data_IF_931670136727
#
_entry.id   IF_931670136727
#
_cell.length_a   1.000
_cell.length_b   1.000
_cell.length_c   1.000
_cell.angle_alpha   90.00
_cell.angle_beta   90.00
_cell.angle_gamma   90.00
#
_symmetry.space_group_name_H-M   'P 1'
#
loop_
_entity.id
_entity.type
_entity.pdbx_description
1 polymer ?
#
# COMPACT_ATOMS: atom_id res chain seq x y z
N UNK A 1 17.93 -7.16 14.88
CA UNK A 1 16.76 -5.84 14.59
C UNK A 1 16.51 -6.60 12.75
N UNK A 2 16.33 -7.68 12.62
CA UNK A 2 16.06 -7.04 11.20
C UNK A 2 16.21 -6.68 9.82
N UNK A 3 17.87 -6.14 9.97
CA UNK A 3 18.56 -5.71 8.76
C UNK A 3 19.50 -6.70 8.71
N UNK A 4 19.72 -6.73 7.23
CA UNK A 4 21.46 -7.36 6.52
C UNK A 4 22.53 -6.70 7.01
N UNK A 5 23.21 -7.90 7.48
CA UNK A 5 24.70 -7.58 7.64
C UNK A 5 25.47 -6.57 7.26
N UNK A 6 25.25 -7.24 5.62
CA UNK A 6 25.98 -5.94 4.64
C UNK A 6 25.86 -4.73 5.06
N UNK A 7 24.43 -3.92 5.03
CA UNK A 7 23.99 -2.71 5.12
C UNK A 7 24.85 -2.51 6.61
N UNK A 8 24.87 -2.89 7.35
CA UNK A 8 24.91 -2.47 8.54
C UNK A 8 26.79 -2.01 8.67
N UNK A 9 27.51 -3.17 8.22
CA UNK A 9 28.46 -3.01 7.66
C UNK A 9 29.01 -2.01 7.01
N UNK A 10 28.11 -1.62 5.87
CA UNK A 10 28.31 -0.32 5.11
C UNK A 10 28.49 0.96 6.19
N UNK A 11 27.38 0.98 6.35
CA UNK A 11 26.50 2.42 7.36
C UNK A 11 27.73 2.64 8.52
N UNK A 12 28.17 1.57 8.93
CA UNK A 12 29.44 1.54 9.49
C UNK A 12 30.87 2.18 9.70
N UNK A 13 30.96 1.40 8.16
CA UNK A 13 32.22 1.83 7.36
C UNK A 13 32.13 3.88 6.94
N UNK A 14 31.00 3.90 6.21
CA UNK A 14 30.47 5.73 6.24
C UNK A 14 30.60 5.90 7.44
N UNK A 15 30.49 5.77 8.47
CA UNK A 15 30.98 6.24 9.97
C UNK A 15 32.10 6.69 10.26
N UNK A 16 33.09 5.84 9.81
CA UNK A 16 34.16 5.51 10.65
C UNK A 16 34.68 6.49 8.98
N UNK A 17 34.40 7.04 8.33
CA UNK A 17 35.49 8.15 6.73
C UNK A 17 34.82 9.23 7.45
N UNK A 18 33.34 9.25 8.08
CA UNK A 18 33.16 10.58 9.01
C UNK A 18 34.16 10.83 10.15
N UNK A 19 34.48 9.80 10.59
CA UNK A 19 34.78 10.12 12.30
C UNK A 19 36.37 10.69 12.11
N UNK A 20 36.75 10.08 10.91
CA UNK A 20 38.40 10.28 10.61
C UNK A 20 38.27 12.33 9.83
N UNK A 21 36.94 12.14 8.79
CA UNK A 21 37.42 13.18 8.39
C UNK A 21 37.31 14.63 9.65
N UNK A 22 36.46 14.57 11.21
CA UNK A 22 35.96 14.95 12.09
C UNK A 22 37.10 14.87 13.45
N UNK A 23 38.06 13.86 13.00
CA UNK A 23 38.58 13.78 14.32
C UNK A 23 40.36 14.94 14.10
N UNK A 24 40.30 15.26 15.62
CA UNK A 24 41.71 16.52 15.49
C UNK A 24 42.46 15.79 15.91
N UNK A 25 43.91 15.85 15.85
CA UNK A 25 45.17 15.08 16.27
C UNK A 25 45.50 15.60 18.00
N UNK A 26 44.88 16.72 17.76
CA UNK A 26 45.68 17.66 19.04
C UNK A 26 44.50 17.05 20.11
N UNK A 27 43.56 15.97 20.55
CA UNK A 27 43.10 15.29 21.27
C UNK A 27 44.21 14.36 21.65
N UNK A 28 44.09 14.03 23.09
CA UNK A 28 45.11 13.03 23.52
C UNK A 28 44.64 11.53 23.61
N UNK A 29 43.88 11.26 22.71
CA UNK A 29 43.17 9.98 22.64
C UNK A 29 43.41 9.09 21.28
N UNK A 30 43.06 8.02 21.28
CA UNK A 30 43.31 7.11 20.05
C UNK A 30 41.91 7.27 19.11
N UNK A 31 42.22 7.21 18.07
CA UNK A 31 41.39 7.33 17.03
C UNK A 31 40.45 6.32 17.34
N UNK A 32 40.31 5.21 17.63
CA UNK A 32 39.70 4.35 18.23
C UNK A 32 38.19 4.65 19.20
N UNK A 33 39.25 4.92 20.19
CA UNK A 33 38.50 5.54 21.30
C UNK A 33 37.05 6.83 20.84
N UNK A 34 37.21 7.77 19.48
CA UNK A 34 36.41 8.41 19.02
C UNK A 34 35.61 7.74 17.70
N UNK A 35 35.90 6.94 17.16
CA UNK A 35 35.71 6.31 16.21
C UNK A 35 34.79 5.65 16.43
N UNK A 36 34.78 4.85 17.57
CA UNK A 36 34.24 3.26 17.95
C UNK A 36 32.10 3.97 18.21
N UNK A 37 31.91 4.94 19.45
CA UNK A 37 31.06 5.48 19.59
C UNK A 37 30.48 6.74 17.95
N UNK A 38 30.62 6.75 17.35
CA UNK A 38 30.74 7.61 16.33
C UNK A 38 30.01 6.22 15.36
N UNK A 39 30.51 5.31 14.97
CA UNK A 39 30.29 4.26 14.41
C UNK A 39 28.72 3.98 14.77
N UNK A 40 28.84 3.63 16.47
CA UNK A 40 27.93 3.06 16.84
C UNK A 40 26.54 4.08 16.54
N UNK A 41 26.90 4.87 16.55
CA UNK A 41 25.59 6.47 16.38
C UNK A 41 25.15 6.59 15.43
N UNK A 42 25.82 6.26 13.98
CA UNK A 42 25.60 6.36 12.67
C UNK A 42 24.34 4.68 12.47
N UNK A 43 24.73 3.73 12.66
CA UNK A 43 24.46 2.47 12.77
C UNK A 43 22.91 2.62 13.53
N UNK A 44 23.04 2.97 15.08
CA UNK A 44 21.63 3.72 15.63
C UNK A 44 20.72 4.57 15.11
N UNK A 45 21.00 5.89 14.68
CA UNK A 45 20.51 6.42 13.83
C UNK A 45 19.56 6.07 12.60
N UNK A 46 20.90 4.62 11.41
CA UNK A 46 20.20 4.54 10.50
C UNK A 46 18.69 3.90 10.36
N UNK A 47 18.99 2.38 11.30
CA UNK A 47 17.83 1.61 12.29
C UNK A 47 16.74 2.39 12.39
N UNK A 48 16.75 3.40 13.47
CA UNK A 48 16.00 4.77 13.72
C UNK A 48 15.35 5.10 12.74
N UNK A 49 15.89 5.29 11.58
CA UNK A 49 15.03 6.70 10.04
C UNK A 49 15.08 5.12 9.20
N UNK A 50 15.90 4.14 9.16
CA UNK A 50 15.05 3.50 7.77
C UNK A 50 13.71 2.12 8.37
N UNK A 51 12.84 2.45 9.19
CA UNK A 51 11.26 2.43 9.31
C UNK A 51 10.95 1.73 8.57
N UNK A 52 9.99 0.67 8.11
CA UNK A 52 8.87 0.29 7.23
C UNK A 52 8.03 1.01 6.24
N UNK A 53 7.48 1.79 7.20
CA UNK A 53 6.92 3.24 6.96
C UNK A 53 7.63 4.47 7.12
N UNK A 54 7.43 5.05 6.37
CA UNK A 54 8.37 6.66 6.39
C UNK A 54 7.32 7.80 6.83
N UNK A 55 7.51 7.99 7.70
CA UNK A 55 6.41 9.22 8.74
C UNK A 55 7.48 10.37 8.78
N UNK A 56 6.77 11.44 8.90
CA UNK A 56 8.25 12.78 8.97
C UNK A 56 8.62 12.92 9.94
N UNK A 57 9.61 13.66 10.38
CA UNK A 57 10.63 13.67 11.41
C UNK A 57 9.69 14.45 12.73
N UNK A 58 8.65 15.47 12.88
CA UNK A 58 8.09 15.97 13.80
C UNK A 58 7.14 15.03 14.30
N UNK A 59 6.69 14.01 13.64
CA UNK A 59 5.77 13.00 14.14
C UNK A 59 6.28 12.29 14.89
N UNK A 60 7.77 11.82 14.28
CA UNK A 60 8.48 10.80 15.30
C UNK A 60 8.82 11.41 16.83
N UNK A 61 9.47 12.70 16.18
CA UNK A 61 9.40 13.52 17.84
C UNK A 61 8.72 13.61 18.62
N UNK A 62 7.27 13.68 18.22
CA UNK A 62 5.99 13.74 19.04
C UNK A 62 5.94 12.11 19.98
N UNK A 63 6.31 11.31 18.59
CA UNK A 63 6.02 9.99 19.92
C UNK A 63 7.13 9.73 20.44
N UNK A 64 7.72 10.20 20.67
CA UNK A 64 9.59 9.98 21.41
C UNK A 64 8.86 10.77 22.40
N UNK A 65 8.22 12.05 22.61
CA UNK A 65 7.95 13.03 23.81
C UNK A 65 6.74 12.21 24.57
N UNK A 66 5.80 11.46 23.78
CA UNK A 66 4.80 11.20 24.23
C UNK A 66 4.89 10.07 24.62
N UNK A 67 6.17 8.88 24.39
CA UNK A 67 6.09 7.94 25.50
C UNK A 67 7.30 8.31 26.41
N UNK A 68 7.80 9.21 26.65
CA UNK A 68 8.51 9.73 27.57
C UNK A 68 7.67 9.99 28.65
N UNK A 69 6.63 11.45 28.53
CA UNK A 69 5.53 11.78 29.57
C UNK A 69 4.76 10.66 30.02
N UNK A 70 4.23 9.58 29.12
CA UNK A 70 3.48 8.54 29.74
C UNK A 70 4.58 7.62 30.39
N UNK A 71 6.12 7.20 30.26
CA UNK A 71 6.72 6.37 31.49
C UNK A 71 6.92 7.50 33.13
N UNK A 72 6.77 8.31 32.33
CA UNK A 72 6.30 9.66 33.33
C UNK A 72 5.73 9.58 34.84
N UNK A 73 4.74 9.49 33.68
CA UNK A 73 3.36 9.72 34.33
C UNK A 73 2.83 7.78 35.04
N UNK A 74 3.56 7.37 34.49
CA UNK A 74 3.88 5.63 34.70
C UNK A 74 4.41 5.73 36.71
N UNK A 75 5.41 6.68 35.87
CA UNK A 75 6.34 6.17 37.30
C UNK A 75 6.32 6.93 38.52
N UNK A 76 5.34 7.79 38.43
CA UNK A 76 4.68 8.45 39.35
C UNK A 76 3.49 8.22 40.17
N UNK A 77 2.40 8.09 38.91
CA UNK A 77 0.78 7.86 39.66
C UNK A 77 0.53 6.25 39.25
N UNK A 78 1.21 5.53 38.60
CA UNK A 78 0.95 3.98 38.28
C UNK A 78 -0.16 4.03 37.44
N UNK A 79 -0.44 5.25 36.66
CA UNK A 79 -1.22 4.82 35.83
C UNK A 79 -1.11 5.64 34.11
N UNK A 80 -1.46 5.12 33.12
CA UNK A 80 -1.16 5.68 31.91
C UNK A 80 -2.03 7.09 31.34
N UNK A 81 -1.42 7.46 30.96
CA UNK A 81 -2.13 9.19 30.22
C UNK A 81 -3.35 9.03 28.99
N UNK A 82 -4.61 8.95 29.35
CA UNK A 82 -5.41 9.52 28.22
C UNK A 82 -4.89 10.50 27.35
N UNK A 83 -5.42 10.50 25.75
CA UNK A 83 -5.00 11.00 25.22
C UNK A 83 -5.11 12.22 25.24
N UNK A 84 -6.45 12.71 25.67
CA UNK A 84 -7.08 14.53 25.92
C UNK A 84 -5.47 15.06 26.90
N UNK A 85 -5.15 14.29 28.04
CA UNK A 85 -4.31 14.61 29.12
C UNK A 85 -3.39 14.96 28.36
N UNK A 86 -2.21 13.68 27.46
CA UNK A 86 -1.52 14.23 26.79
C UNK A 86 -1.17 15.28 25.50
N UNK A 87 -2.56 15.37 25.11
CA UNK A 87 -2.83 16.50 23.64
C UNK A 87 -2.72 18.05 24.70
N UNK A 88 -3.47 18.40 25.68
CA UNK A 88 -3.15 19.26 26.68
C UNK A 88 -2.06 19.37 27.11
N UNK A 89 -0.94 18.54 27.69
CA UNK A 89 0.12 19.01 28.30
C UNK A 89 1.00 19.20 27.00
N UNK A 90 1.13 18.59 25.98
CA UNK A 90 1.96 18.67 24.71
C UNK A 90 1.14 20.08 23.61
N UNK A 91 0.07 20.45 24.11
CA UNK A 91 -0.83 21.74 23.20
C UNK A 91 -0.65 21.39 21.54
N UNK A 92 -0.74 20.18 21.42
CA UNK A 92 -0.94 19.53 20.08
C UNK A 92 -2.28 18.69 19.80
N UNK A 93 -2.76 18.60 19.06
CA UNK A 93 -4.50 18.26 18.39
C UNK A 93 -4.19 16.76 18.56
N UNK A 94 -5.38 16.42 19.10
CA UNK A 94 -5.87 14.88 19.15
C UNK A 94 -5.36 13.80 18.21
N UNK A 95 -5.56 14.61 17.17
CA UNK A 95 -5.81 13.49 15.87
C UNK A 95 -4.01 13.71 15.62
N UNK A 96 -2.97 14.96 15.69
CA UNK A 96 -1.52 14.22 16.07
C UNK A 96 -0.96 13.59 16.57
N UNK A 97 -1.69 13.54 18.16
CA UNK A 97 -1.25 12.27 19.14
C UNK A 97 -1.52 10.97 18.89
N UNK A 98 -2.86 10.83 17.99
CA UNK A 98 -3.23 9.50 17.87
C UNK A 98 -2.12 9.02 16.58
N UNK A 99 -2.08 10.04 15.47
CA UNK A 99 -0.60 9.59 14.50
C UNK A 99 0.32 9.33 14.78
N UNK A 100 0.67 9.87 16.11
CA UNK A 100 1.98 10.05 16.72
C UNK A 100 2.24 8.75 16.98
N UNK A 101 1.33 8.64 17.86
CA UNK A 101 1.36 6.89 18.75
C UNK A 101 1.18 5.57 17.43
N UNK A 102 0.49 5.98 16.75
CA UNK A 102 0.27 4.85 15.81
C UNK A 102 1.76 4.64 14.79
N UNK A 103 2.51 5.93 14.44
CA UNK A 103 3.76 5.71 14.29
C UNK A 103 4.99 5.21 14.83
N UNK A 104 4.69 4.70 15.79
CA UNK A 104 5.79 4.33 16.76
C UNK A 104 5.39 2.78 16.91
N UNK A 105 3.89 2.45 16.32
CA UNK A 105 3.31 0.66 16.26
C UNK A 105 4.00 0.67 15.02
N UNK A 106 3.84 1.81 13.69
CA UNK A 106 4.23 1.22 12.85
C UNK A 106 5.37 0.53 12.39
N UNK A 107 6.31 0.08 13.33
CA UNK A 107 7.37 -0.89 13.47
C UNK A 107 7.23 -1.98 13.45
N UNK A 108 5.54 -2.69 13.95
CA UNK A 108 5.61 -3.58 13.45
C UNK A 108 4.23 -3.88 12.12
N UNK A 109 4.87 -3.78 11.33
CA UNK A 109 3.95 -4.36 9.65
C UNK A 109 4.15 -5.68 9.76
N UNK A 110 2.92 -6.23 10.06
CA UNK A 110 2.63 -7.86 10.02
C UNK A 110 2.40 -8.43 8.61
N UNK A 111 3.31 -9.23 8.28
CA UNK A 111 3.58 -9.93 7.22
C UNK A 111 2.12 -10.60 6.67
N UNK A 112 1.66 -10.22 5.45
CA UNK A 112 0.37 -10.70 4.61
C UNK A 112 0.01 -11.95 4.86
N UNK A 113 1.48 -12.92 4.47
CA UNK A 113 1.60 -14.59 4.77
C UNK A 113 1.91 -14.87 6.26
N UNK A 114 1.54 -14.09 6.98
CA UNK A 114 1.25 -15.07 8.65
C UNK A 114 0.10 -15.50 8.98
N UNK A 115 0.40 -16.82 9.49
CA UNK A 115 -1.32 -17.83 9.55
C UNK A 115 -1.66 -17.26 10.45
N UNK A 116 -3.10 -16.63 10.14
CA UNK A 116 -3.84 -16.51 11.59
C UNK A 116 -5.06 -18.41 12.04
N UNK A 117 -4.95 -18.67 11.59
CA UNK A 117 -5.77 -20.07 11.69
C UNK A 117 -5.00 -21.42 11.26
N UNK A 118 -4.69 -22.43 12.31
CA UNK A 118 -4.15 -23.39 11.78
C UNK A 118 -5.71 -24.69 11.55
N UNK A 119 -6.30 -25.12 10.87
CA UNK A 119 -6.54 -26.44 11.20
C UNK A 119 -5.67 -27.42 11.50
N UNK A 120 -6.24 -28.65 11.73
CA UNK A 120 -6.02 -29.73 11.87
C UNK A 120 -5.53 -30.44 11.30
N UNK A 121 -6.35 -30.24 9.77
CA UNK A 121 -6.71 -30.83 8.28
C UNK A 121 -5.57 -30.02 7.23
N UNK A 122 -4.32 -29.25 8.16
CA UNK A 122 -3.08 -28.69 7.09
C UNK A 122 -3.57 -27.73 6.27
N UNK A 123 -4.38 -27.04 6.33
CA UNK A 123 -4.65 -26.08 5.60
C UNK A 123 -4.60 -24.50 6.51
N UNK A 124 -3.42 -23.46 6.66
CA UNK A 124 -2.75 -22.82 7.13
C UNK A 124 -3.71 -21.66 6.55
N UNK A 125 -4.79 -20.82 7.06
CA UNK A 125 -5.68 -19.27 6.71
C UNK A 125 -4.27 -18.32 6.95
N UNK A 126 -4.02 -17.36 6.38
CA UNK A 126 -2.93 -16.47 6.74
C UNK A 126 -3.84 -14.87 6.46
N UNK A 127 -3.34 -14.14 6.72
CA UNK A 127 -3.88 -12.50 7.16
C UNK A 127 -4.19 -12.51 5.85
N UNK A 128 -3.86 -12.73 4.39
CA UNK A 128 -4.20 -12.67 3.21
C UNK A 128 -5.58 -13.09 2.99
N UNK A 129 -5.81 -13.93 3.58
CA UNK A 129 -7.05 -14.99 3.33
C UNK A 129 -8.53 -13.81 3.66
N UNK A 130 -8.05 -13.21 4.74
CA UNK A 130 -9.08 -12.37 5.44
C UNK A 130 -9.40 -11.48 5.19
N UNK A 131 -8.41 -10.33 4.49
CA UNK A 131 -8.36 -9.20 3.95
C UNK A 131 -9.76 -9.53 2.12
N UNK A 132 -11.05 -8.94 2.34
CA UNK A 132 -11.69 -8.84 1.61
C UNK A 132 -11.69 -7.89 0.53
N UNK A 133 -11.35 -8.52 -0.84
CA UNK A 133 -11.70 -7.56 -1.89
C UNK A 133 -12.94 -7.00 -2.36
N UNK A 134 -12.32 -5.50 -2.46
CA UNK A 134 -13.39 -4.53 -3.32
C UNK A 134 -13.52 -5.24 -4.85
N UNK A 135 -12.76 -6.00 -5.01
CA UNK A 135 -12.73 -6.10 -6.79
C UNK A 135 -13.93 -6.94 -6.71
N UNK A 136 -14.94 -6.95 -7.48
CA UNK A 136 -16.16 -7.74 -7.60
C UNK A 136 -16.00 -8.48 -9.24
N UNK A 137 -15.10 -9.47 -9.04
CA UNK A 137 -14.04 -10.80 -10.21
C UNK A 137 -15.33 -11.72 -10.39
N UNK A 138 -16.54 -11.95 -8.79
CA UNK A 138 -17.45 -12.99 -9.53
C UNK A 138 -18.22 -12.20 -10.58
N UNK A 139 -18.73 -10.42 -10.46
CA UNK A 139 -19.98 -9.96 -11.46
C UNK A 139 -18.77 -9.95 -12.71
N UNK A 140 -18.00 -9.47 -12.83
CA UNK A 140 -17.15 -9.58 -13.85
C UNK A 140 -17.21 -11.15 -14.74
N UNK A 141 -16.70 -11.95 -13.96
CA UNK A 141 -16.79 -13.33 -14.54
C UNK A 141 -18.39 -13.40 -15.38
N UNK A 142 -19.69 -13.35 -14.45
CA UNK A 142 -21.00 -13.33 -14.95
C UNK A 142 -21.17 -12.87 -15.90
N UNK A 143 -20.81 -11.18 -15.83
CA UNK A 143 -20.74 -10.22 -17.17
C UNK A 143 -20.26 -10.76 -18.15
N UNK A 144 -19.06 -11.07 -18.41
CA UNK A 144 -18.81 -11.69 -19.51
C UNK A 144 -18.85 -12.93 -20.08
N UNK A 145 -19.31 -13.60 -19.06
CA UNK A 145 -20.28 -15.11 -19.45
C UNK A 145 -21.38 -14.71 -20.50
N UNK A 146 -22.49 -13.85 -19.46
CA UNK A 146 -23.26 -13.41 -20.06
C UNK A 146 -23.45 -12.38 -21.50
N UNK A 147 -22.32 -12.07 -21.16
CA UNK A 147 -22.93 -10.99 -22.86
C UNK A 147 -21.90 -12.17 -24.36
N UNK A 148 -21.21 -13.06 -23.66
CA UNK A 148 -20.85 -13.96 -24.81
C UNK A 148 -21.99 -14.81 -25.34
N UNK A 149 -22.60 -15.77 -24.26
CA UNK A 149 -23.80 -16.05 -24.94
C UNK A 149 -24.71 -14.72 -25.40
N UNK A 150 -25.27 -13.82 -25.11
CA UNK A 150 -25.78 -12.60 -25.71
C UNK A 150 -25.38 -12.76 -27.19
N UNK A 151 -24.11 -12.82 -27.51
CA UNK A 151 -23.14 -12.73 -28.49
C UNK A 151 -23.61 -13.45 -29.60
N UNK A 152 -23.19 -14.81 -29.44
CA UNK A 152 -23.01 -15.92 -29.86
C UNK A 152 -24.67 -16.40 -30.35
N UNK A 153 -26.04 -15.35 -29.48
CA UNK A 153 -27.44 -15.79 -30.44
C UNK A 153 -27.41 -14.91 -31.60
N UNK A 154 -26.52 -13.91 -32.00
CA UNK A 154 -26.33 -12.77 -32.97
C UNK A 154 -26.32 -13.54 -34.23
N UNK A 155 -26.63 -13.17 -35.26
CA UNK A 155 -25.76 -13.46 -36.69
C UNK A 155 -24.87 -13.37 -36.84
N UNK A 156 -24.28 -13.78 -37.94
CA UNK A 156 -22.91 -13.26 -38.33
C UNK A 156 -22.41 -12.08 -38.58
N UNK A 157 -23.54 -11.28 -39.46
CA UNK A 157 -23.37 -9.62 -39.75
C UNK A 157 -23.69 -8.99 -38.74
N UNK A 158 -24.52 -9.48 -37.21
CA UNK A 158 -24.57 -8.93 -36.27
C UNK A 158 -23.41 -8.70 -35.55
N UNK A 159 -22.65 -9.97 -35.57
CA UNK A 159 -21.38 -10.97 -34.56
C UNK A 159 -19.91 -9.55 -35.12
N UNK A 160 -20.48 -9.75 -36.39
CA UNK A 160 -19.42 -8.66 -36.80
C UNK A 160 -19.49 -7.38 -36.61
N UNK A 161 -20.83 -6.76 -36.90
CA UNK A 161 -21.15 -5.31 -36.26
C UNK A 161 -20.31 -4.97 -34.82
N UNK A 162 -20.99 -5.97 -33.72
CA UNK A 162 -20.47 -5.92 -32.83
C UNK A 162 -18.90 -5.93 -32.45
N UNK A 163 -18.34 -6.84 -33.00
CA UNK A 163 -17.00 -6.98 -32.67
C UNK A 163 -16.21 -5.51 -33.38
N UNK A 164 -16.38 -5.05 -34.25
CA UNK A 164 -15.89 -4.22 -35.15
C UNK A 164 -16.15 -2.56 -34.36
N UNK A 165 -17.56 -2.60 -33.35
CA UNK A 165 -17.80 -1.41 -32.90
C UNK A 165 -17.67 -1.25 -31.74
N UNK A 166 -17.27 -2.66 -30.62
CA UNK A 166 -16.86 -2.51 -29.28
C UNK A 166 -15.68 -2.97 -29.17
N UNK A 167 -15.10 -4.01 -29.36
CA UNK A 167 -14.11 -4.76 -29.55
C UNK A 167 -12.80 -4.06 -30.11
N UNK A 168 -13.20 -3.48 -31.32
CA UNK A 168 -12.28 -3.17 -32.49
C UNK A 168 -12.08 -1.35 -32.68
N UNK A 169 -13.42 -0.92 -31.80
CA UNK A 169 -13.27 0.47 -31.65
C UNK A 169 -13.66 1.44 -32.83
N UNK A 170 -14.02 0.66 -33.90
CA UNK A 170 -14.24 1.75 -35.32
C UNK A 170 -15.68 2.44 -35.10
N UNK A 171 -15.80 3.22 -35.49
CA UNK A 171 -16.93 4.09 -35.79
C UNK A 171 -17.93 3.41 -37.04
N UNK A 172 -19.31 3.87 -37.16
CA UNK A 172 -20.29 3.53 -37.63
C UNK A 172 -19.98 3.48 -39.20
N UNK A 173 -19.27 4.47 -39.50
CA UNK A 173 -19.04 4.92 -40.94
C UNK A 173 -18.18 3.94 -41.44
N UNK A 174 -16.77 3.63 -40.70
CA UNK A 174 -15.68 2.62 -40.92
C UNK A 174 -16.54 1.37 -41.38
N UNK A 175 -17.51 0.78 -40.16
CA UNK A 175 -18.26 -0.49 -40.11
C UNK A 175 -19.04 -0.29 -41.35
N UNK A 176 -19.90 0.71 -41.96
CA UNK A 176 -20.29 0.51 -42.81
C UNK A 176 -19.40 0.60 -44.23
N UNK A 177 -18.39 1.29 -44.64
CA UNK A 177 -17.12 1.22 -45.49
C UNK A 177 -16.54 -0.41 -45.65
N UNK A 178 -16.75 -0.70 -44.49
CA UNK A 178 -16.08 -2.38 -44.68
C UNK A 178 -17.25 -3.45 -44.46
N UNK A 179 -18.48 -2.97 -44.45
CA UNK A 179 -19.77 -4.13 -44.89
C UNK A 179 -20.60 -4.23 -46.63
N UNK A 180 -19.94 -2.79 -47.08
CA UNK A 180 -20.51 -2.73 -48.03
C UNK A 180 -22.22 -1.82 -47.75
N UNK A 181 -22.15 -1.46 -46.74
CA UNK A 181 -23.61 -1.16 -46.25
C UNK A 181 -23.43 0.50 -46.08
N UNK A 182 -24.75 1.42 -45.83
CA UNK A 182 -24.87 2.29 -45.42
C UNK A 182 -24.71 2.96 -44.07
N UNK A 183 -24.06 3.61 -43.33
CA UNK A 183 -23.74 4.27 -42.13
C UNK A 183 -25.20 4.14 -40.97
N UNK A 184 -26.88 4.86 -42.08
CA UNK A 184 -27.68 4.82 -41.65
C UNK A 184 -28.27 3.31 -41.05
N UNK A 185 -27.81 2.25 -42.23
CA UNK A 185 -28.10 0.56 -41.75
C UNK A 185 -27.47 0.49 -40.65
N UNK A 186 -25.99 0.68 -40.45
CA UNK A 186 -25.71 -0.13 -39.25
C UNK A 186 -26.37 0.55 -37.97
N UNK A 187 -26.56 1.82 -37.88
CA UNK A 187 -27.10 2.51 -36.47
C UNK A 187 -28.47 1.43 -36.53
N UNK A 188 -28.57 1.73 -37.60
CA UNK A 188 -30.08 0.59 -37.17
C UNK A 188 -30.09 -0.88 -36.29
N UNK A 189 -28.98 -1.58 -37.39
CA UNK A 189 -28.70 -2.89 -36.65
C UNK A 189 -28.48 -2.90 -35.56
N UNK A 190 -27.10 -1.35 -35.09
CA UNK A 190 -26.30 -1.82 -33.57
C UNK A 190 -27.65 -1.27 -32.97
N UNK A 191 -28.54 -0.21 -32.81
CA UNK A 191 -29.74 -0.32 -32.23
C UNK A 191 -30.85 -1.16 -32.18
N UNK A 192 -30.68 -1.86 -32.86
CA UNK A 192 -31.74 -3.32 -32.50
C UNK A 192 -31.35 -4.58 -31.97
N UNK A 193 -29.79 -4.50 -31.88
CA UNK A 193 -28.96 -5.68 -31.38
C UNK A 193 -28.56 -4.90 -29.64
N UNK A 194 -28.43 -3.91 -29.84
CA UNK A 194 -28.64 -3.28 -28.10
C UNK A 194 -30.01 -3.23 -27.21
N UNK A 195 -31.08 -3.46 -27.96
CA UNK A 195 -32.04 -3.68 -27.43
C UNK A 195 -32.77 -4.93 -27.44
N UNK A 196 -32.22 -5.67 -27.89
CA UNK A 196 -32.64 -7.01 -27.84
C UNK A 196 -31.80 -7.84 -26.72
N UNK A 197 -30.48 -7.65 -26.35
CA UNK A 197 -29.72 -7.94 -25.37
C UNK A 197 -29.92 -7.12 -24.24
N UNK A 198 -30.46 -6.25 -24.20
CA UNK A 198 -31.53 -5.17 -23.17
C UNK A 198 -32.34 -6.38 -22.71
N UNK A 199 -33.05 -6.23 -23.59
CA UNK A 199 -34.42 -7.34 -23.18
C UNK A 199 -33.81 -8.90 -22.34
N UNK A 200 -33.14 -9.24 -22.96
CA UNK A 200 -32.57 -10.37 -22.34
C UNK A 200 -31.98 -10.03 -21.11
N UNK A 201 -31.39 -9.44 -20.56
CA UNK A 201 -30.71 -9.31 -19.40
C UNK A 201 -31.50 -8.35 -18.09
N UNK A 202 -32.95 -8.48 -18.82
CA UNK A 202 -34.02 -8.03 -17.55
C UNK A 202 -34.99 -8.97 -17.20
N UNK A 203 -34.64 -10.06 -17.76
CA UNK A 203 -35.27 -11.12 -17.25
C UNK A 203 -34.08 -12.44 -16.21
#
# INVERSE_FOLDING_TARGET
RGYEIEDLNQIGAMGLVKSIKKFDTNYNVQLSTYAVPFIIGEIKRYIRDDGRIKVSRSIKELAVKINQIQKEAMDKNGEELKVEQIAEILKVSKEEIALALDANSASVVTSINEPVYNDKSGKELCIEDTIASDKDEENKIADKLTIKKLVEELNSQEQEIVMLRYYKGKTQTEVAKKLGISQVQVSRIEKRILYSMKQKLVI
#
